data_IF_326493579320
#
_entry.id   IF_326493579320
#
_cell.length_a   1.000
_cell.length_b   1.000
_cell.length_c   1.000
_cell.angle_alpha   90.00
_cell.angle_beta   90.00
_cell.angle_gamma   90.00
#
_symmetry.space_group_name_H-M   'P 1'
#
loop_
_entity.id
_entity.type
_entity.pdbx_description
1 polymer ?
#
# COMPACT_ATOMS: atom_id res chain seq x y z
N UNK A 1 6.90 -63.29 -12.18
CA UNK A 1 8.20 -62.87 -11.93
C UNK A 1 7.59 -61.75 -11.15
N UNK A 2 7.85 -61.81 -9.94
CA UNK A 2 7.10 -60.18 -9.08
C UNK A 2 8.18 -59.31 -9.05
N UNK A 3 7.88 -58.14 -9.46
CA UNK A 3 8.35 -56.79 -9.09
C UNK A 3 7.93 -56.63 -7.83
N UNK A 4 9.31 -56.26 -6.73
CA UNK A 4 9.08 -55.42 -5.38
C UNK A 4 8.47 -54.13 -5.07
N UNK A 5 8.04 -54.68 -3.94
CA UNK A 5 7.29 -53.28 -2.99
C UNK A 5 8.59 -53.18 -2.70
N UNK A 6 7.71 -51.37 -2.32
CA UNK A 6 8.75 -50.44 -0.78
C UNK A 6 9.38 -49.26 -1.74
N UNK A 7 8.94 -48.36 -1.74
CA UNK A 7 8.73 -47.12 -1.70
C UNK A 7 7.83 -45.84 -1.14
N UNK A 8 7.11 -45.36 0.29
CA UNK A 8 7.06 -44.52 0.92
C UNK A 8 5.26 -44.71 1.65
N UNK A 9 5.81 -45.34 2.69
CA UNK A 9 4.88 -45.43 4.03
C UNK A 9 5.55 -43.31 4.46
N UNK A 10 4.98 -42.79 3.87
CA UNK A 10 4.61 -41.24 4.65
C UNK A 10 3.71 -40.81 3.73
N UNK A 11 2.43 -40.99 4.42
CA UNK A 11 1.39 -39.50 4.25
C UNK A 11 1.83 -38.38 3.87
N UNK A 12 2.56 -38.20 2.31
CA UNK A 12 2.52 -36.73 2.06
C UNK A 12 1.79 -36.75 0.92
N UNK A 13 0.05 -36.08 0.90
CA UNK A 13 -0.44 -35.85 -0.07
C UNK A 13 0.45 -34.47 -0.66
N UNK A 14 0.61 -34.64 -1.60
CA UNK A 14 1.34 -33.53 -2.50
C UNK A 14 0.10 -32.10 -2.35
N UNK A 15 0.20 -31.06 -1.67
CA UNK A 15 -0.70 -30.11 -1.22
C UNK A 15 -1.20 -29.45 -2.64
N UNK A 16 -1.80 -29.83 -2.72
CA UNK A 16 -3.04 -29.45 -3.98
C UNK A 16 -3.69 -28.35 -3.52
N UNK A 17 -2.72 -27.23 -3.91
CA UNK A 17 -3.49 -25.81 -3.57
C UNK A 17 -4.85 -25.75 -4.51
N UNK A 18 -5.96 -25.56 -3.47
CA UNK A 18 -6.99 -25.46 -3.77
C UNK A 18 -7.49 -24.53 -4.92
N UNK A 19 -7.99 -25.14 -6.49
CA UNK A 19 -8.22 -24.32 -7.36
C UNK A 19 -8.83 -22.47 -7.66
N UNK A 20 -9.89 -22.93 -6.56
CA UNK A 20 -10.32 -21.65 -6.56
C UNK A 20 -9.55 -20.45 -5.48
N UNK A 21 -8.42 -21.57 -4.67
CA UNK A 21 -7.63 -20.49 -3.99
C UNK A 21 -6.33 -19.85 -5.19
N UNK A 22 -5.55 -20.85 -6.06
CA UNK A 22 -5.08 -20.27 -7.34
C UNK A 22 -5.50 -19.40 -8.33
N UNK A 23 -6.63 -19.31 -8.81
CA UNK A 23 -7.77 -18.43 -8.95
C UNK A 23 -7.52 -16.63 -8.05
N UNK A 24 -7.78 -17.31 -7.02
CA UNK A 24 -7.76 -15.58 -6.03
C UNK A 24 -6.24 -14.82 -6.20
N UNK A 25 -5.36 -15.93 -6.52
CA UNK A 25 -3.61 -15.38 -6.27
C UNK A 25 -3.41 -15.00 -7.40
N UNK A 26 -3.99 -15.61 -8.50
CA UNK A 26 -3.70 -14.89 -10.36
C UNK A 26 -4.60 -13.95 -10.54
N UNK A 27 -5.44 -13.24 -9.93
CA UNK A 27 -6.27 -12.28 -9.87
C UNK A 27 -5.43 -11.09 -9.14
N UNK A 28 -4.99 -11.66 -8.07
CA UNK A 28 -4.48 -10.62 -7.02
C UNK A 28 -3.09 -10.17 -7.90
N UNK A 29 -2.60 -11.22 -8.16
CA UNK A 29 -1.04 -11.24 -9.22
C UNK A 29 -1.51 -9.75 -10.59
N UNK A 30 -2.65 -10.49 -11.08
CA UNK A 30 -2.97 -8.95 -12.21
C UNK A 30 -3.19 -7.68 -11.89
N UNK A 31 -4.46 -7.96 -10.49
CA UNK A 31 -4.48 -6.45 -9.86
C UNK A 31 -2.57 -5.67 -9.84
N UNK A 32 -2.13 -6.06 -8.93
CA UNK A 32 -0.90 -5.59 -8.66
C UNK A 32 0.15 -5.39 -10.04
N UNK A 33 -0.05 -5.93 -10.64
CA UNK A 33 0.54 -5.67 -12.29
C UNK A 33 0.41 -4.62 -12.72
N UNK A 34 -1.04 -4.52 -12.84
CA UNK A 34 -2.04 -3.44 -13.74
C UNK A 34 -2.04 -2.28 -12.30
N UNK A 35 -1.88 -2.39 -11.54
CA UNK A 35 -1.26 -0.94 -10.07
C UNK A 35 -0.38 -0.48 -10.66
N UNK A 36 0.69 -1.36 -11.12
CA UNK A 36 2.29 -0.72 -10.98
C UNK A 36 1.96 -0.19 -12.41
N UNK A 37 1.32 -0.84 -13.39
CA UNK A 37 1.75 -0.06 -14.79
C UNK A 37 0.79 0.85 -14.73
N UNK A 38 0.25 1.24 -14.26
CA UNK A 38 -1.14 2.38 -13.52
C UNK A 38 -0.32 3.61 -13.10
N UNK A 39 0.52 3.40 -11.93
CA UNK A 39 1.64 4.29 -11.47
C UNK A 39 2.48 5.02 -12.12
N UNK A 40 3.12 3.36 -13.21
CA UNK A 40 3.73 4.05 -14.22
C UNK A 40 3.61 5.20 -15.27
N UNK A 41 2.04 5.49 -15.65
CA UNK A 41 1.74 6.01 -16.22
C UNK A 41 1.87 7.43 -16.05
N UNK A 42 2.37 8.43 -16.91
CA UNK A 42 2.79 9.57 -16.44
C UNK A 42 1.42 10.29 -16.01
N UNK A 43 0.31 9.67 -16.76
CA UNK A 43 -1.24 10.68 -15.76
C UNK A 43 -0.98 10.21 -14.33
N UNK A 44 -0.54 9.23 -14.04
CA UNK A 44 -0.57 8.82 -12.06
C UNK A 44 0.49 9.25 -11.73
N UNK A 45 1.58 10.71 -12.36
CA UNK A 45 2.58 10.62 -11.74
C UNK A 45 2.84 10.86 -10.00
N UNK A 46 1.65 12.20 -9.60
CA UNK A 46 1.45 12.58 -7.95
C UNK A 46 1.24 11.15 -7.36
N UNK A 47 0.49 10.20 -8.06
CA UNK A 47 -0.05 9.20 -7.00
C UNK A 47 0.93 8.34 -6.86
N UNK A 48 1.88 8.28 -7.99
CA UNK A 48 3.17 7.17 -7.85
C UNK A 48 4.34 8.09 -6.62
N UNK A 49 4.46 9.52 -6.85
CA UNK A 49 5.39 10.15 -6.23
C UNK A 49 4.71 10.15 -4.33
N UNK A 50 3.38 10.02 -4.07
CA UNK A 50 2.86 9.87 -2.94
C UNK A 50 2.81 7.79 -2.62
N UNK A 51 2.76 7.44 -3.36
CA UNK A 51 3.09 5.55 -2.96
C UNK A 51 4.80 5.57 -2.53
N UNK A 52 5.83 5.87 -3.66
CA UNK A 52 7.29 5.76 -3.48
C UNK A 52 7.73 6.41 -2.37
N UNK A 53 7.36 7.66 -1.93
CA UNK A 53 7.68 8.38 -1.08
C UNK A 53 7.78 8.17 0.04
N UNK A 54 6.77 6.74 0.24
CA UNK A 54 6.69 6.36 1.73
C UNK A 54 7.76 5.50 2.17
N UNK A 55 8.61 6.04 3.34
CA UNK A 55 10.36 4.96 3.75
C UNK A 55 9.66 4.39 4.85
N UNK A 56 10.10 3.21 5.45
CA UNK A 56 9.94 2.66 6.13
C UNK A 56 8.59 1.77 6.62
N UNK A 57 7.60 2.32 7.91
CA UNK A 57 6.50 1.89 8.10
C UNK A 57 5.19 2.55 7.49
N UNK A 58 5.36 3.56 6.98
CA UNK A 58 4.85 4.28 6.05
C UNK A 58 4.91 3.51 4.32
N UNK A 59 5.72 2.51 4.39
CA UNK A 59 5.91 1.64 2.70
C UNK A 59 5.28 0.46 3.31
N UNK A 60 5.23 -0.15 4.56
CA UNK A 60 4.29 -1.14 5.08
C UNK A 60 3.05 -0.78 4.73
N UNK A 61 2.90 0.13 5.63
CA UNK A 61 1.41 0.58 5.20
C UNK A 61 0.70 1.07 4.14
N UNK A 62 1.27 1.22 3.08
CA UNK A 62 0.72 1.57 1.29
C UNK A 62 0.82 0.07 0.91
N UNK A 63 1.54 -0.72 0.74
CA UNK A 63 1.34 -2.38 0.67
C UNK A 63 0.42 -2.38 1.54
N UNK A 64 0.25 -2.58 2.41
CA UNK A 64 -1.01 -3.24 3.12
C UNK A 64 -2.26 -2.57 2.74
N UNK A 65 -2.41 -1.65 2.26
CA UNK A 65 -3.31 -1.13 1.41
C UNK A 65 -3.27 -1.08 0.04
N UNK A 66 -2.60 -1.33 -0.53
CA UNK A 66 -2.63 -2.17 -1.89
C UNK A 66 -3.12 -3.03 -1.50
N UNK A 67 -2.81 -4.48 -0.95
CA UNK A 67 -3.09 -5.62 -1.09
C UNK A 67 -4.20 -5.77 -0.25
N UNK A 68 -5.40 -4.64 0.13
CA UNK A 68 -6.50 -4.77 0.72
C UNK A 68 -7.23 -3.95 -0.67
N UNK A 69 -6.96 -3.15 -1.39
CA UNK A 69 -7.36 -3.39 -2.41
C UNK A 69 -7.71 -4.46 -3.35
N UNK A 70 -6.35 -5.12 -3.37
CA UNK A 70 -6.30 -6.29 -3.80
C UNK A 70 -7.14 -7.16 -3.53
N UNK A 71 -7.61 -7.71 -2.36
CA UNK A 71 -8.09 -8.52 -1.67
C UNK A 71 -9.74 -8.33 -2.12
N UNK A 72 -10.49 -7.02 -1.48
CA UNK A 72 -11.73 -6.69 -1.44
C UNK A 72 -12.17 -6.87 -3.17
N UNK A 73 -11.31 -6.25 -4.31
CA UNK A 73 -11.81 -5.93 -5.30
C UNK A 73 -12.06 -7.28 -5.91
N UNK A 74 -11.33 -8.83 -5.36
CA UNK A 74 -11.42 -10.13 -5.82
C UNK A 74 -12.25 -10.96 -5.00
N UNK A 75 -13.36 -10.50 -4.49
CA UNK A 75 -14.64 -10.91 -3.88
C UNK A 75 -14.55 -11.55 -2.33
N UNK A 76 -13.28 -11.01 -2.03
CA UNK A 76 -12.73 -11.82 -0.61
C UNK A 76 -12.84 -10.45 0.47
N UNK A 77 -13.93 -10.84 1.67
CA UNK A 77 -14.71 -10.16 2.48
C UNK A 77 -13.72 -10.59 3.71
N UNK A 78 -14.11 -9.69 4.96
CA UNK A 78 -13.35 -9.76 6.18
C UNK A 78 -13.77 -11.20 6.55
N UNK A 79 -14.88 -11.57 6.52
CA UNK A 79 -14.68 -13.45 7.18
C UNK A 79 -13.79 -14.08 6.77
N UNK A 80 -13.24 -13.97 5.28
CA UNK A 80 -11.77 -14.64 4.47
C UNK A 80 -11.09 -14.38 5.62
N UNK A 81 -10.35 -13.61 6.60
CA UNK A 81 -9.25 -12.99 7.35
C UNK A 81 -9.42 -14.33 8.19
N UNK A 82 -9.23 -15.60 8.39
CA UNK A 82 -9.30 -16.86 8.99
C UNK A 82 -8.00 -17.29 8.92
N UNK A 83 -6.41 -16.45 9.41
CA UNK A 83 -5.14 -17.19 9.81
C UNK A 83 -4.17 -16.11 10.27
N UNK A 84 -3.75 -16.39 11.60
CA UNK A 84 -2.52 -15.81 12.12
C UNK A 84 -2.26 -14.28 11.82
N UNK A 85 -2.80 -13.51 12.46
CA UNK A 85 -2.86 -12.18 12.10
C UNK A 85 -1.61 -11.48 12.92
N UNK A 86 -0.02 -11.29 12.18
CA UNK A 86 0.90 -10.93 12.42
C UNK A 86 1.00 -9.61 11.25
N UNK A 87 1.60 -8.66 11.28
CA UNK A 87 1.86 -7.31 10.39
C UNK A 87 0.89 -6.91 9.29
N UNK A 88 1.65 -7.29 8.16
CA UNK A 88 0.47 -6.63 7.35
C UNK A 88 -0.53 -6.88 7.08
N UNK A 89 -1.39 -8.23 7.42
CA UNK A 89 -2.07 -8.83 7.39
C UNK A 89 -2.98 -8.24 8.37
N UNK A 90 -3.26 -7.63 9.63
CA UNK A 90 -3.66 -6.83 10.55
C UNK A 90 -3.88 -5.70 10.02
N UNK A 91 -2.97 -5.20 8.91
CA UNK A 91 -2.48 -3.86 8.52
C UNK A 91 -3.95 -3.37 7.54
N UNK A 92 -3.72 -4.69 6.41
CA UNK A 92 -5.00 -4.74 5.66
C UNK A 92 -6.48 -5.24 6.70
N UNK A 93 -6.50 -5.67 7.28
CA UNK A 93 -8.03 -5.72 7.62
C UNK A 93 -8.30 -4.74 8.79
N UNK A 94 -7.42 -3.09 9.18
CA UNK A 94 -7.88 -2.74 9.47
C UNK A 94 -8.38 -0.90 8.37
N UNK A 95 -8.22 -1.59 7.44
CA UNK A 95 -8.70 -0.93 6.10
C UNK A 95 -9.95 -1.12 5.84
N UNK A 96 -9.95 -2.31 5.73
CA UNK A 96 -11.18 -2.63 5.12
C UNK A 96 -12.31 -2.55 6.65
N UNK A 97 -12.12 -2.70 7.55
CA UNK A 97 -12.97 -2.34 8.69
C UNK A 97 -13.56 -1.22 9.16
N UNK A 98 -12.22 -0.34 8.79
CA UNK A 98 -12.33 1.29 8.89
C UNK A 98 -13.45 1.58 7.86
N UNK A 99 -13.05 1.08 6.77
CA UNK A 99 -13.92 1.30 5.64
C UNK A 99 -12.74 2.28 4.81
N UNK A 100 -11.76 2.69 4.89
CA UNK A 100 -10.78 3.55 4.01
C UNK A 100 -10.44 2.34 3.18
N UNK A 101 -10.67 1.37 2.67
CA UNK A 101 -10.73 0.44 1.42
C UNK A 101 -12.06 -0.27 1.47
N UNK A 102 -12.58 0.22 0.33
CA UNK A 102 -13.85 -0.28 -0.27
C UNK A 102 -14.26 0.05 -1.07
N UNK A 103 -14.79 -1.39 -2.01
CA UNK A 103 -14.84 -1.18 -3.19
C UNK A 103 -16.26 -1.48 -3.81
N UNK A 104 -16.76 -0.83 -4.57
CA UNK A 104 -18.19 -0.64 -5.19
C UNK A 104 -18.68 -2.31 -5.54
N UNK A 105 -19.51 -2.95 -5.46
CA UNK A 105 -20.07 -4.01 -6.15
C UNK A 105 -19.66 -4.41 -7.30
N UNK A 106 -19.83 -3.53 -8.93
CA UNK A 106 -19.40 -3.46 -10.14
C UNK A 106 -18.31 -3.43 -9.95
N UNK A 107 -16.95 -3.32 -9.56
CA UNK A 107 -16.33 -3.43 -9.41
C UNK A 107 -14.97 -4.51 -8.88
N UNK A 108 -16.06 -5.45 -8.12
CA UNK A 108 -15.85 -6.67 -7.74
C UNK A 108 -16.03 -7.99 -8.54
N UNK A 109 -15.09 -8.95 -8.62
CA UNK A 109 -14.71 -9.66 -8.99
C UNK A 109 -14.89 -11.16 -8.52
N UNK A 110 -16.21 -11.68 -8.52
CA UNK A 110 -16.43 -12.97 -7.64
C UNK A 110 -15.01 -14.49 -8.22
N UNK A 111 -13.99 -14.27 -7.62
CA UNK A 111 -12.86 -15.55 -8.15
C UNK A 111 -13.44 -16.77 -7.82
N UNK A 112 -14.45 -16.87 -6.70
CA UNK A 112 -15.21 -18.63 -6.70
C UNK A 112 -15.94 -18.39 -8.35
N UNK A 113 -16.69 -18.03 -9.15
CA UNK A 113 -17.01 -18.21 -10.05
C UNK A 113 -16.64 -18.00 -11.39
N UNK A 114 -14.80 -17.66 -11.71
CA UNK A 114 -13.84 -18.41 -12.67
C UNK A 114 -13.47 -19.77 -12.61
N UNK A 115 -14.23 -19.92 -13.83
CA UNK A 115 -13.63 -21.33 -13.69
C UNK A 115 -12.83 -21.64 -14.89
N UNK A 116 -12.89 -20.69 -15.60
CA UNK A 116 -11.76 -20.84 -16.98
C UNK A 116 -11.01 -19.76 -17.70
N UNK A 117 -9.64 -19.70 -18.43
CA UNK A 117 -8.86 -18.58 -18.88
C UNK A 117 -9.88 -17.86 -19.99
N UNK A 118 -11.11 -17.77 -20.34
CA UNK A 118 -11.54 -16.77 -20.62
C UNK A 118 -12.29 -16.26 -19.78
N UNK A 119 -13.14 -16.25 -18.74
CA UNK A 119 -13.67 -15.74 -17.61
C UNK A 119 -12.88 -14.81 -16.90
N UNK A 120 -11.93 -15.61 -16.97
CA UNK A 120 -10.30 -14.56 -16.16
C UNK A 120 -10.04 -13.42 -17.06
N UNK A 121 -9.55 -13.36 -18.70
CA UNK A 121 -9.64 -12.60 -19.00
C UNK A 121 -10.96 -11.80 -19.61
N UNK A 122 -12.25 -11.98 -19.64
CA UNK A 122 -13.19 -11.10 -19.43
C UNK A 122 -13.48 -10.38 -17.85
N UNK A 123 -12.54 -10.87 -16.84
CA UNK A 123 -12.89 -9.54 -15.46
C UNK A 123 -11.30 -8.59 -15.82
N UNK A 124 -10.84 -8.66 -17.23
CA UNK A 124 -9.77 -7.58 -17.49
C UNK A 124 -10.12 -5.88 -16.94
N UNK A 125 -11.52 -5.92 -17.82
CA UNK A 125 -12.08 -4.80 -17.33
C UNK A 125 -12.09 -4.09 -16.12
N UNK A 126 -12.85 -5.30 -15.61
CA UNK A 126 -12.69 -5.04 -14.25
C UNK A 126 -12.19 -4.70 -13.39
N UNK A 127 -10.92 -5.74 -13.16
CA UNK A 127 -9.87 -5.26 -12.46
C UNK A 127 -9.43 -4.24 -13.13
N UNK A 128 -9.05 -3.47 -14.11
CA UNK A 128 -8.57 -2.18 -14.19
C UNK A 128 -9.47 -1.34 -13.95
N UNK A 129 -10.47 -1.16 -14.37
CA UNK A 129 -11.39 -0.05 -13.08
C UNK A 129 -11.22 -0.12 -11.84
N UNK A 130 -11.07 -1.53 -10.91
CA UNK A 130 -10.67 -1.90 -9.74
C UNK A 130 -9.50 -1.05 -9.30
N UNK A 131 -8.76 -0.89 -10.39
CA UNK A 131 -7.34 -0.50 -9.85
C UNK A 131 -7.15 0.88 -9.95
N UNK A 132 -8.06 1.81 -10.64
CA UNK A 132 -7.93 3.21 -11.18
C UNK A 132 -8.91 3.92 -9.78
N UNK A 133 -9.92 3.17 -9.33
CA UNK A 133 -10.77 3.45 -8.42
C UNK A 133 -10.03 3.47 -7.19
N UNK A 134 -9.03 2.40 -6.52
CA UNK A 134 -7.95 2.52 -5.67
C UNK A 134 -7.08 3.42 -5.74
N UNK A 135 -6.71 3.96 -6.69
CA UNK A 135 -5.62 5.32 -6.67
C UNK A 135 -6.33 6.16 -6.79
N UNK A 136 -7.88 6.75 -7.30
CA UNK A 136 -8.51 7.80 -6.60
C UNK A 136 -8.63 7.78 -5.25
N UNK A 137 -8.87 7.05 -4.82
CA UNK A 137 -9.22 6.79 -3.24
C UNK A 137 -8.20 6.80 -2.62
N UNK A 138 -7.06 6.25 -3.07
CA UNK A 138 -5.50 6.61 -2.34
C UNK A 138 -5.43 8.38 -2.11
N UNK A 139 -5.02 8.54 -3.22
CA UNK A 139 -5.21 9.96 -3.84
C UNK A 139 -6.26 11.02 -2.74
N UNK A 140 -7.41 10.98 -2.77
CA UNK A 140 -8.35 11.01 -1.36
C UNK A 140 -8.02 11.40 -0.02
N UNK A 141 -7.38 10.26 0.04
CA UNK A 141 -6.81 10.16 1.91
C UNK A 141 -5.81 10.69 2.12
N UNK A 142 -4.66 10.71 1.32
CA UNK A 142 -3.29 11.52 1.30
C UNK A 142 -3.58 12.83 1.08
N UNK A 143 -4.70 13.62 0.66
CA UNK A 143 -5.11 14.92 1.03
C UNK A 143 -5.75 15.18 1.97
N UNK A 144 -6.32 14.29 2.66
CA UNK A 144 -7.59 14.47 4.31
C UNK A 144 -6.21 14.29 4.97
N UNK A 145 -5.04 13.71 5.02
CA UNK A 145 -4.11 14.10 6.25
C UNK A 145 -3.26 15.10 6.43
N UNK A 146 -2.85 16.39 5.31
CA UNK A 146 -2.49 17.10 5.67
C UNK A 146 -3.08 18.45 6.41
N UNK A 147 -2.72 18.23 7.80
CA UNK A 147 -3.03 19.62 8.56
C UNK A 147 -2.48 20.67 7.51
N UNK A 148 -3.24 21.93 6.73
CA UNK A 148 -2.60 23.14 6.35
C UNK A 148 -2.15 24.02 7.22
N UNK A 149 -0.85 23.42 7.22
CA UNK A 149 0.19 24.55 8.03
C UNK A 149 -0.13 25.61 6.96
N UNK A 150 -0.97 26.59 6.79
CA UNK A 150 -0.88 27.87 5.81
C UNK A 150 -0.94 28.54 7.66
N UNK A 151 0.09 28.75 8.15
CA UNK A 151 0.18 29.44 9.45
C UNK A 151 -0.54 31.13 8.33
N UNK A 152 -1.21 31.52 8.42
CA UNK A 152 -1.38 32.74 8.85
C UNK A 152 -0.75 33.81 10.10
N UNK A 153 0.27 34.35 9.07
CA UNK A 153 0.65 35.54 10.28
C UNK A 153 0.61 36.93 9.12
N UNK A 154 -0.91 37.02 9.49
CA UNK A 154 -1.06 38.38 9.78
C UNK A 154 -1.12 38.84 10.90
N UNK A 155 0.67 39.02 10.97
CA UNK A 155 0.81 40.64 11.92
C UNK A 155 2.03 41.67 11.28
N UNK A 156 1.14 42.61 11.53
CA UNK A 156 0.91 44.17 11.34
C UNK A 156 2.87 44.91 11.43
N UNK A 157 3.32 45.44 10.54
CA UNK A 157 4.21 46.63 10.49
C UNK A 157 4.40 47.08 12.28
N UNK A 158 5.70 47.08 12.19
CA UNK A 158 6.65 48.80 13.10
C UNK A 158 7.55 48.83 12.29
N UNK A 159 7.88 49.92 11.51
CA UNK A 159 9.18 50.39 11.11
C UNK A 159 10.10 50.81 12.26
N UNK A 160 11.20 51.06 11.90
CA UNK A 160 12.21 51.61 13.08
C UNK A 160 13.41 51.43 11.77
N UNK A 161 14.01 52.80 11.49
CA UNK A 161 15.09 52.64 10.50
C UNK A 161 16.87 52.68 11.68
N UNK A 162 17.64 52.37 10.69
CA UNK A 162 18.92 53.03 11.61
C UNK A 162 20.06 51.71 11.65
N UNK A 163 20.96 51.49 12.16
CA UNK A 163 22.21 52.02 10.64
C UNK A 163 23.25 51.19 10.73
N UNK A 164 24.09 51.35 10.30
CA UNK A 164 25.81 50.50 10.33
C UNK A 164 26.69 51.22 11.65
N UNK A 165 27.54 49.85 11.66
CA UNK A 165 28.75 50.38 12.82
C UNK A 165 29.82 48.87 12.96
N UNK A 166 30.81 49.45 12.41
CA UNK A 166 31.84 48.56 12.52
C UNK A 166 32.48 48.15 14.11
N UNK A 167 33.82 47.38 14.47
CA UNK A 167 34.23 47.13 15.29
C UNK A 167 34.50 46.18 15.97
N UNK A 168 35.11 45.02 15.55
CA UNK A 168 36.70 45.31 16.24
C UNK A 168 36.70 44.73 17.59
N UNK A 169 37.96 44.10 18.06
CA UNK A 169 38.65 44.37 19.68
C UNK A 169 37.64 43.55 20.82
N UNK A 170 37.73 42.43 21.75
CA UNK A 170 39.15 42.03 22.40
C UNK A 170 38.82 41.07 23.11
N UNK A 171 39.62 39.62 23.10
CA UNK A 171 40.82 39.25 24.15
C UNK A 171 40.07 38.64 25.76
N UNK A 172 39.79 37.41 26.02
CA UNK A 172 40.23 37.14 27.11
C UNK A 172 40.29 35.31 26.99
N UNK A 173 41.83 35.34 27.63
CA UNK A 173 42.48 33.73 28.38
C UNK A 173 42.16 33.03 29.05
N UNK A 174 41.66 31.73 29.04
CA UNK A 174 41.94 30.57 30.22
C UNK A 174 42.57 29.10 29.82
N UNK A 175 43.34 29.69 29.64
CA UNK A 175 44.63 28.22 29.89
C UNK A 175 43.95 27.11 31.07
N UNK A 176 43.67 25.77 30.06
CA UNK A 176 44.45 24.60 30.73
C UNK A 176 43.98 24.14 32.07
N UNK A 177 43.26 22.72 31.97
CA UNK A 177 44.02 22.16 33.38
C UNK A 177 42.57 20.47 33.42
N UNK A 178 43.53 19.28 32.87
CA UNK A 178 43.66 18.00 33.91
C UNK A 178 42.54 17.47 34.53
N UNK A 179 42.50 16.61 34.78
CA UNK A 179 43.62 15.77 35.05
C UNK A 179 44.12 14.24 34.22
#
# INVERSE_FOLDING_TARGET
MAFNENINEQGFTPHTIDPTQQMFERLSTRFHMMFYEALNDPSHAEDKLSFEDRDGDDADLAKAEQDAWSYVSNGKTEADFELEMKGTTRKMQSFITSGKVSVPPELVIDYTAIATDEDFEESAGTAQAAVEHALEAMREWAFVGMPDESGDAASDVSESASSSGSGEEDDEDEILGTP
#
